data_IF_427100246376
#
_entry.id   IF_427100246376
#
_cell.length_a   1.000
_cell.length_b   1.000
_cell.length_c   1.000
_cell.angle_alpha   90.00
_cell.angle_beta   90.00
_cell.angle_gamma   90.00
#
_symmetry.space_group_name_H-M   'P 1'
#
loop_
_entity.id
_entity.type
_entity.pdbx_description
1 polymer ?
#
# COMPACT_ATOMS: atom_id res chain seq x y z
N UNK A 1 -20.17 6.67 -23.70
CA UNK A 1 -19.62 6.63 -21.77
C UNK A 1 -18.23 7.37 -22.46
N UNK A 2 -18.06 8.95 -21.53
CA UNK A 2 -16.57 9.73 -21.55
C UNK A 2 -15.51 8.96 -21.05
N UNK A 3 -14.67 8.71 -21.46
CA UNK A 3 -13.14 8.02 -21.05
C UNK A 3 -12.58 9.31 -20.45
N UNK A 4 -12.94 8.69 -18.87
CA UNK A 4 -11.93 9.70 -17.63
C UNK A 4 -10.72 9.86 -17.93
N UNK A 5 -9.97 10.80 -18.89
CA UNK A 5 -9.15 10.90 -18.71
C UNK A 5 -8.40 11.17 -16.58
N UNK A 6 -7.09 10.30 -17.10
CA UNK A 6 -6.48 10.01 -15.43
C UNK A 6 -5.79 11.54 -15.33
N UNK A 7 -5.65 11.81 -13.74
CA UNK A 7 -5.20 12.98 -13.59
C UNK A 7 -3.73 13.00 -13.91
N UNK A 8 -3.13 14.12 -14.51
CA UNK A 8 -1.89 14.10 -14.99
C UNK A 8 -0.83 13.55 -14.26
N UNK A 9 -1.31 13.85 -12.59
CA UNK A 9 -0.64 12.75 -11.39
C UNK A 9 -0.44 11.55 -11.43
N UNK A 10 -1.69 10.82 -11.63
CA UNK A 10 -1.47 9.27 -11.51
C UNK A 10 -0.67 8.42 -12.59
N UNK A 11 0.14 7.66 -12.27
CA UNK A 11 0.98 6.65 -13.22
C UNK A 11 -0.20 5.86 -13.98
N UNK A 12 0.16 5.21 -15.49
CA UNK A 12 -0.38 3.58 -15.49
C UNK A 12 0.21 2.88 -14.85
N UNK A 13 -0.55 1.69 -14.22
CA UNK A 13 -0.36 0.46 -13.67
C UNK A 13 0.43 -0.31 -14.70
N UNK A 14 1.67 -0.60 -14.21
CA UNK A 14 2.29 -2.05 -14.70
C UNK A 14 2.38 -3.11 -14.05
N UNK A 15 1.26 -4.15 -14.34
CA UNK A 15 0.53 -5.53 -14.03
C UNK A 15 1.83 -6.44 -13.83
N UNK A 16 2.15 -7.44 -13.05
CA UNK A 16 2.51 -8.22 -13.10
C UNK A 16 2.27 -9.40 -13.95
N UNK A 17 3.57 -10.76 -14.43
CA UNK A 17 2.83 -12.07 -15.61
C UNK A 17 2.74 -12.56 -14.65
N UNK A 18 3.38 -12.86 -13.30
CA UNK A 18 3.60 -14.13 -12.02
C UNK A 18 4.07 -13.61 -10.91
N UNK A 19 3.21 -12.92 -10.31
CA UNK A 19 3.25 -12.43 -9.13
C UNK A 19 3.79 -13.41 -8.03
N UNK A 20 4.81 -12.97 -7.20
CA UNK A 20 5.42 -13.98 -6.19
C UNK A 20 4.78 -13.20 -4.87
N UNK A 21 4.76 -11.76 -4.67
CA UNK A 21 3.84 -11.26 -3.67
C UNK A 21 3.73 -9.80 -4.12
N UNK A 22 2.35 -9.36 -3.43
CA UNK A 22 1.62 -8.20 -3.38
C UNK A 22 2.40 -7.53 -1.67
N UNK A 23 2.78 -5.86 -1.91
CA UNK A 23 3.23 -5.27 -1.00
C UNK A 23 2.13 -4.57 -0.91
N UNK A 24 1.33 -4.06 0.10
CA UNK A 24 0.22 -3.38 0.37
C UNK A 24 1.06 -2.37 1.56
N UNK A 25 1.46 -1.40 1.05
CA UNK A 25 1.24 -0.67 2.49
C UNK A 25 0.31 0.06 2.97
N UNK A 26 -0.07 0.61 3.97
CA UNK A 26 -1.58 1.24 4.81
C UNK A 26 -1.44 2.21 4.26
N UNK A 27 -2.66 2.77 4.14
CA UNK A 27 -2.95 4.12 4.13
C UNK A 27 -3.45 5.03 5.52
N UNK A 28 -4.22 4.11 5.71
CA UNK A 28 -4.28 4.15 7.36
C UNK A 28 -5.53 3.20 7.91
N UNK A 29 -5.93 3.82 9.41
CA UNK A 29 -6.68 2.59 9.79
C UNK A 29 -8.12 4.14 10.24
N UNK A 30 -9.08 3.24 9.93
CA UNK A 30 -10.55 3.82 10.53
C UNK A 30 -10.20 4.12 12.36
N UNK A 31 -10.56 2.53 12.58
CA UNK A 31 -9.92 1.81 14.14
C UNK A 31 -9.37 1.13 14.41
N UNK A 32 -8.80 0.54 15.73
CA UNK A 32 -7.95 -0.75 16.36
C UNK A 32 -8.53 -2.36 15.47
N UNK A 33 -9.69 -1.85 14.68
CA UNK A 33 -10.29 -2.97 13.57
C UNK A 33 -10.51 -3.51 12.88
N UNK A 34 -10.75 -1.76 12.15
CA UNK A 34 -11.19 -1.51 10.51
C UNK A 34 -10.04 -0.56 9.69
N UNK A 35 -9.50 -1.39 8.62
CA UNK A 35 -9.28 -0.04 7.69
C UNK A 35 -9.99 0.84 7.24
N UNK A 36 -9.26 1.98 6.80
CA UNK A 36 -10.11 3.05 6.04
C UNK A 36 -10.43 2.21 4.79
N UNK A 37 -11.23 3.21 4.18
CA UNK A 37 -11.65 2.96 2.81
C UNK A 37 -10.70 2.61 1.55
N UNK A 38 -9.96 3.56 1.70
CA UNK A 38 -8.39 4.09 0.77
C UNK A 38 -7.72 2.59 1.36
N UNK A 39 -7.69 1.99 2.45
CA UNK A 39 -6.79 1.09 2.83
C UNK A 39 -7.77 -0.12 2.64
N UNK A 40 -8.49 -0.60 2.43
CA UNK A 40 -9.38 -1.78 2.02
C UNK A 40 -9.35 -1.68 0.44
N UNK A 41 -9.42 -1.23 -0.06
CA UNK A 41 -9.94 -0.52 -1.59
C UNK A 41 -8.23 -1.72 -2.08
N UNK A 42 -7.28 -0.88 -1.46
CA UNK A 42 -6.09 -1.83 -1.57
C UNK A 42 -5.69 -3.13 -1.47
N UNK A 43 -6.13 -3.74 -0.58
CA UNK A 43 -6.13 -5.24 0.27
C UNK A 43 -7.28 -5.80 -0.78
N UNK A 44 -8.55 -5.45 -1.34
CA UNK A 44 -9.93 -5.85 -2.25
C UNK A 44 -8.79 -6.05 -3.45
N UNK A 45 -8.25 -5.53 -3.89
CA UNK A 45 -7.45 -5.20 -5.23
C UNK A 45 -6.76 -6.71 -5.34
N UNK A 46 -5.65 -6.17 -3.92
CA UNK A 46 -4.22 -7.56 -3.97
C UNK A 46 -5.09 -8.82 -3.77
N UNK A 47 -6.65 -9.28 -3.50
CA UNK A 47 -7.09 -10.40 -2.90
C UNK A 47 -7.59 -10.66 -4.57
N UNK A 48 -8.27 -10.07 -5.15
CA UNK A 48 -8.66 -10.01 -6.60
C UNK A 48 -7.62 -10.60 -7.41
N UNK A 49 -6.53 -10.25 -7.19
CA UNK A 49 -5.11 -10.59 -8.05
C UNK A 49 -4.34 -12.16 -7.59
N UNK A 50 -4.95 -11.85 -6.04
CA UNK A 50 -4.44 -13.63 -5.05
C UNK A 50 -5.07 -14.49 -5.67
N UNK A 51 -6.50 -14.27 -5.59
CA UNK A 51 -7.23 -15.54 -6.36
C UNK A 51 -6.64 -16.10 -7.99
N UNK A 52 -6.20 -15.12 -8.41
CA UNK A 52 -5.37 -15.84 -9.96
C UNK A 52 -4.27 -16.53 -9.65
N UNK A 53 -3.69 -15.81 -8.79
CA UNK A 53 -2.19 -16.21 -8.00
C UNK A 53 -1.84 -16.61 -6.34
N UNK A 54 -2.86 -17.95 -6.21
CA UNK A 54 -3.18 -18.26 -4.94
C UNK A 54 -1.98 -18.64 -3.85
N UNK A 55 -0.59 -18.85 -4.76
CA UNK A 55 0.75 -18.59 -4.35
C UNK A 55 1.56 -17.98 -3.97
N UNK A 56 0.60 -16.48 -4.41
CA UNK A 56 1.31 -15.32 -4.32
C UNK A 56 1.19 -14.74 -2.54
N UNK A 57 2.51 -14.47 -1.93
CA UNK A 57 2.33 -13.63 -0.37
C UNK A 57 1.68 -12.28 -1.18
N UNK A 58 0.95 -11.74 0.31
CA UNK A 58 0.30 -10.54 0.83
C UNK A 58 1.24 -10.42 1.84
N UNK A 59 2.04 -9.26 1.56
CA UNK A 59 2.78 -8.36 2.77
C UNK A 59 2.05 -7.12 3.51
N UNK A 60 1.24 -7.16 4.19
CA UNK A 60 0.66 -6.09 4.90
C UNK A 60 1.78 -5.19 5.72
N UNK A 61 2.05 -4.59 4.89
CA UNK A 61 2.69 -3.41 5.92
C UNK A 61 2.67 -2.07 6.15
N UNK A 62 2.94 -1.59 7.45
CA UNK A 62 2.98 -0.42 8.43
C UNK A 62 2.32 -0.80 9.84
N UNK A 63 3.03 -0.52 10.78
CA UNK A 63 3.37 -0.70 12.13
C UNK A 63 2.48 0.30 13.12
N UNK A 64 2.39 0.63 14.32
CA UNK A 64 1.13 1.51 14.38
C UNK A 64 1.85 2.69 14.87
N UNK A 65 1.41 3.17 13.19
CA UNK A 65 1.56 4.88 13.28
C UNK A 65 0.87 5.93 13.41
N UNK A 66 -0.09 5.63 13.85
CA UNK A 66 -2.06 6.14 14.46
C UNK A 66 -1.64 6.45 16.15
N UNK A 67 -0.44 5.51 16.79
CA UNK A 67 -1.13 5.51 18.75
C UNK A 67 -2.12 4.47 18.58
N UNK A 68 -2.63 3.69 18.03
CA UNK A 68 -3.97 2.75 18.26
C UNK A 68 -3.98 1.41 18.95
N UNK A 69 -2.17 2.17 19.58
CA UNK A 69 -1.98 0.22 20.25
C UNK A 69 -2.17 -1.08 19.54
N UNK A 70 -1.90 -0.78 18.26
CA UNK A 70 -1.96 -2.18 17.51
C UNK A 70 -1.36 -1.61 15.68
N UNK A 71 -0.55 -2.63 15.21
CA UNK A 71 -0.25 -2.41 14.35
C UNK A 71 -1.24 -2.32 12.61
N UNK A 72 -1.03 -1.61 12.17
CA UNK A 72 -1.81 -1.37 10.79
C UNK A 72 -2.13 -2.90 10.05
N UNK A 73 -0.77 -3.28 10.10
CA UNK A 73 -0.61 -4.59 9.22
C UNK A 73 -1.45 -6.03 9.69
N UNK A 74 -0.97 -5.59 11.48
CA UNK A 74 -1.73 -6.60 11.81
C UNK A 74 -3.86 -6.68 11.62
N UNK A 75 -4.01 -5.63 11.43
CA UNK A 75 -5.56 -4.91 11.58
C UNK A 75 -5.87 -5.40 9.59
N UNK A 76 -4.82 -5.18 8.45
CA UNK A 76 -4.96 -5.47 7.55
C UNK A 76 -4.79 -6.73 7.27
N UNK A 77 -4.33 -7.72 7.85
CA UNK A 77 -4.03 -9.02 7.35
C UNK A 77 -5.44 -9.74 7.71
N UNK A 78 -6.10 -9.05 9.13
CA UNK A 78 -7.28 -9.32 9.29
C UNK A 78 -8.21 -9.43 8.50
N UNK A 79 -8.13 -8.06 7.99
CA UNK A 79 -9.51 -7.90 6.92
C UNK A 79 -8.65 -8.23 5.54
N UNK A 80 -7.51 -9.05 5.27
CA UNK A 80 -7.61 -9.76 3.89
C UNK A 80 -7.88 -11.47 4.19
N UNK A 81 -7.70 -11.97 5.61
CA UNK A 81 -8.31 -12.90 5.89
C UNK A 81 -9.55 -13.25 5.90
N UNK A 82 -10.36 -12.20 6.28
CA UNK A 82 -11.83 -12.05 6.44
C UNK A 82 -12.21 -12.38 4.89
N UNK A 83 -11.74 -11.77 4.03
CA UNK A 83 -11.90 -11.75 2.48
C UNK A 83 -11.39 -13.48 1.70
N UNK A 84 -10.71 -14.12 2.35
CA UNK A 84 -11.09 -15.84 2.26
C UNK A 84 -8.78 -15.77 1.52
N UNK A 85 -8.13 -14.82 1.95
CA UNK A 85 -6.64 -15.05 2.26
C UNK A 85 -6.43 -15.81 3.17
N UNK A 86 -5.73 -16.91 3.46
CA UNK A 86 -5.09 -18.03 4.20
C UNK A 86 -4.11 -17.33 4.77
N UNK A 87 -4.16 -17.79 6.21
CA UNK A 87 -3.39 -16.99 7.50
C UNK A 87 -1.69 -16.99 6.76
N UNK A 88 -1.33 -18.45 6.63
CA UNK A 88 -0.36 -18.98 5.21
C UNK A 88 0.55 -18.17 4.58
N UNK A 89 -0.74 -17.48 4.15
CA UNK A 89 -0.03 -16.64 2.88
C UNK A 89 0.20 -14.91 3.35
N UNK A 90 -0.50 -14.69 4.56
CA UNK A 90 -0.39 -13.34 4.94
C UNK A 90 1.10 -13.21 5.50
N UNK A 91 1.85 -11.77 5.29
CA UNK A 91 2.94 -11.85 5.75
C UNK A 91 2.62 -10.00 6.77
N UNK A 92 2.83 -10.07 7.92
CA UNK A 92 2.84 -9.18 8.65
C UNK A 92 4.05 -8.20 8.51
N UNK A 93 4.51 -6.78 8.71
CA UNK A 93 5.71 -6.12 8.18
C UNK A 93 4.95 -4.86 9.27
N UNK A 94 5.30 -4.65 10.58
CA UNK A 94 4.56 -4.09 11.73
C UNK A 94 5.52 -3.33 12.48
N UNK A 95 6.62 -2.95 11.42
CA UNK A 95 7.64 -1.86 12.56
C UNK A 95 7.79 -0.71 11.99
N UNK A 96 7.10 -0.44 10.75
CA UNK A 96 7.51 0.79 10.16
C UNK A 96 6.25 1.70 10.22
N UNK A 97 6.77 3.23 9.91
CA UNK A 97 6.03 4.32 10.18
C UNK A 97 5.90 5.64 9.54
N UNK A 98 6.49 5.02 8.17
CA UNK A 98 6.55 5.76 6.97
C UNK A 98 6.78 5.08 5.87
N UNK A 99 6.70 5.78 4.36
CA UNK A 99 6.79 5.20 2.85
C UNK A 99 7.78 4.41 2.92
N UNK A 100 9.03 5.12 3.12
CA UNK A 100 10.48 4.64 3.31
C UNK A 100 10.35 3.37 4.12
N UNK A 101 10.37 3.17 5.11
CA UNK A 101 10.71 2.33 6.06
C UNK A 101 9.07 0.62 5.33
N UNK A 102 8.20 1.51 4.95
CA UNK A 102 7.49 0.37 4.56
C UNK A 102 8.28 -0.17 2.85
N UNK A 103 8.73 0.25 2.05
CA UNK A 103 9.32 -0.09 1.59
C UNK A 103 10.75 -1.06 1.89
N UNK A 104 11.30 -0.57 2.80
CA UNK A 104 12.82 -0.98 3.42
C UNK A 104 12.71 -2.41 4.12
N UNK A 105 11.79 -2.44 4.52
CA UNK A 105 11.25 -3.93 5.81
C UNK A 105 10.74 -4.89 4.46
N UNK A 106 9.60 -4.13 3.59
CA UNK A 106 9.02 -5.29 2.39
C UNK A 106 10.02 -5.82 1.85
N UNK A 107 11.14 -4.91 1.40
CA UNK A 107 12.17 -5.57 0.51
C UNK A 107 12.73 -6.33 1.52
N UNK A 108 13.07 -6.28 2.46
CA UNK A 108 14.21 -7.37 3.52
C UNK A 108 12.99 -8.58 3.65
N UNK A 109 12.15 -8.59 3.46
CA UNK A 109 11.18 -10.00 3.62
C UNK A 109 11.13 -10.38 2.33
N UNK A 110 10.84 -9.86 1.24
CA UNK A 110 10.69 -10.00 0.23
C UNK A 110 12.36 -10.78 -0.70
N UNK A 111 13.85 -10.51 0.28
CA UNK A 111 14.47 -11.27 -0.01
C UNK A 111 14.76 -12.18 0.81
N UNK A 112 15.06 -12.12 2.04
CA UNK A 112 14.14 -13.20 3.08
C UNK A 112 13.98 -14.44 2.53
N UNK A 113 12.42 -14.52 2.31
CA UNK A 113 11.56 -15.52 1.47
C UNK A 113 11.65 -15.36 0.09
N UNK A 114 12.65 -15.51 -0.74
CA UNK A 114 13.03 -15.55 -2.16
C UNK A 114 11.61 -15.27 -2.74
N UNK A 115 11.07 -13.75 -2.52
CA UNK A 115 9.77 -13.71 -3.52
C UNK A 115 10.29 -12.97 -4.58
N UNK A 116 9.88 -13.43 -5.94
CA UNK A 116 9.77 -13.13 -7.18
C UNK A 116 8.61 -11.93 -7.58
N UNK A 117 9.18 -11.07 -8.64
CA UNK A 117 8.03 -10.27 -9.08
C UNK A 117 7.54 -9.74 -7.98
N UNK A 118 8.09 -8.74 -6.93
CA UNK A 118 7.21 -7.86 -6.14
C UNK A 118 6.19 -6.88 -6.73
N UNK A 119 5.22 -7.18 -6.38
CA UNK A 119 4.53 -5.80 -6.69
C UNK A 119 3.53 -5.11 -5.84
N UNK A 120 3.65 -3.95 -5.95
CA UNK A 120 3.31 -2.73 -5.05
C UNK A 120 2.05 -2.78 -5.53
N UNK A 121 1.15 -2.72 -4.37
CA UNK A 121 -0.86 -2.30 -4.45
C UNK A 121 -1.26 -1.48 -3.66
N UNK A 122 -1.27 0.27 -4.68
CA UNK A 122 -1.37 1.10 -3.96
C UNK A 122 -2.79 2.08 -4.48
N UNK A 123 -2.76 3.20 -3.53
CA UNK A 123 -3.96 4.12 -4.17
C UNK A 123 -3.27 4.77 -5.77
N UNK A 124 -4.41 4.91 -6.38
CA UNK A 124 -3.68 5.70 -7.39
C UNK A 124 -3.16 7.22 -7.34
N UNK A 125 -3.73 7.66 -6.34
CA UNK A 125 -2.79 9.14 -6.27
C UNK A 125 -0.89 8.99 -5.40
N UNK A 126 -1.23 7.83 -4.65
CA UNK A 126 -0.02 7.51 -4.03
C UNK A 126 0.95 6.45 -4.77
N UNK A 127 0.53 6.01 -5.57
CA UNK A 127 1.45 5.16 -6.32
C UNK A 127 2.82 5.69 -7.12
N UNK A 128 3.16 7.06 -7.53
CA UNK A 128 3.52 7.13 -8.23
C UNK A 128 4.79 7.89 -6.84
N UNK A 129 4.40 8.44 -5.45
CA UNK A 129 5.60 8.91 -4.74
C UNK A 129 6.19 6.48 -4.39
N UNK A 130 5.13 5.71 -4.13
CA UNK A 130 5.57 4.63 -3.70
C UNK A 130 6.43 4.18 -4.45
N UNK A 131 6.53 4.41 -6.01
CA UNK A 131 6.95 4.16 -7.17
C UNK A 131 8.99 4.46 -7.17
N UNK A 132 8.26 5.75 -6.89
CA UNK A 132 9.61 6.43 -7.10
C UNK A 132 10.50 6.11 -5.62
N UNK A 133 10.22 6.06 -4.60
CA UNK A 133 10.38 5.26 -3.65
C UNK A 133 11.01 4.14 -3.50
N UNK A 134 10.24 3.13 -4.06
CA UNK A 134 10.60 1.82 -4.49
C UNK A 134 12.26 2.04 -4.88
N UNK A 135 12.13 2.66 -6.14
CA UNK A 135 13.23 3.14 -7.48
C UNK A 135 14.55 3.52 -6.37
N UNK A 136 14.49 4.45 -5.68
CA UNK A 136 15.62 4.85 -5.02
C UNK A 136 15.98 3.71 -3.76
N UNK A 137 15.12 2.95 -3.16
CA UNK A 137 15.54 1.59 -2.50
C UNK A 137 16.03 0.59 -3.76
N UNK A 138 16.41 0.86 -4.66
CA UNK A 138 16.99 -0.11 -5.26
C UNK A 138 16.12 -1.05 -5.73
N UNK A 139 14.81 -1.17 -5.46
CA UNK A 139 13.85 -2.57 -5.97
C UNK A 139 13.98 -2.71 -7.76
N UNK A 140 14.71 -4.14 -7.73
CA UNK A 140 14.55 -4.39 -9.23
C UNK A 140 13.38 -5.17 -9.46
N UNK A 141 13.13 -5.26 -10.67
CA UNK A 141 11.88 -6.01 -11.69
C UNK A 141 10.99 -5.78 -10.68
N UNK A 142 10.11 -4.97 -10.38
CA UNK A 142 8.90 -4.85 -9.65
C UNK A 142 7.81 -4.00 -10.68
N UNK A 143 6.70 -4.64 -10.04
CA UNK A 143 5.43 -4.42 -10.41
C UNK A 143 4.44 -3.20 -9.53
N UNK A 144 3.75 -2.58 -10.27
CA UNK A 144 2.79 -1.48 -9.12
C UNK A 144 1.01 -2.20 -9.88
N UNK A 145 0.19 -2.04 -9.00
CA UNK A 145 -1.32 -1.90 -9.38
C UNK A 145 -1.54 -0.61 -8.46
N UNK A 146 -2.79 -0.03 -9.02
CA UNK A 146 -3.50 0.90 -8.38
C UNK A 146 -4.97 0.97 -8.23
N UNK A 147 -5.47 1.66 -7.66
CA UNK A 147 -6.78 1.45 -7.12
C UNK A 147 -7.48 2.77 -6.84
N UNK A 148 -8.77 3.37 -7.18
CA UNK A 148 -9.08 4.59 -7.34
C UNK A 148 -9.43 4.27 -5.38
N UNK A 149 -10.21 5.35 -4.52
CA UNK A 149 -10.76 5.48 -3.28
C UNK A 149 -11.25 7.20 -3.35
N UNK A 150 -12.36 6.97 -3.07
CA UNK A 150 -13.04 8.17 -2.44
C UNK A 150 -12.70 8.78 -0.99
N UNK A 151 -11.55 8.37 -0.11
CA UNK A 151 -11.40 8.92 1.11
C UNK A 151 -12.28 8.23 1.78
N UNK A 152 -11.53 8.35 3.42
CA UNK A 152 -12.57 8.07 4.34
C UNK A 152 -11.68 9.01 5.38
N UNK A 153 -12.18 9.50 6.70
CA UNK A 153 -11.66 9.47 7.50
C UNK A 153 -11.07 8.40 8.19
N UNK A 154 -9.51 9.06 8.92
CA UNK A 154 -9.00 8.07 9.60
C UNK A 154 -8.86 8.18 11.02
N UNK A 155 -8.28 7.56 12.21
CA UNK A 155 -8.28 7.85 13.48
C UNK A 155 -6.90 8.65 13.84
N UNK A 156 -7.51 10.10 14.38
CA UNK A 156 -6.29 10.46 15.02
C UNK A 156 -5.76 11.60 14.08
N UNK A 157 -4.30 11.74 13.92
CA UNK A 157 -3.67 13.32 13.33
C UNK A 157 -4.21 12.70 11.67
N UNK A 158 -3.89 11.68 10.69
CA UNK A 158 -4.44 11.16 9.62
C UNK A 158 -6.02 12.00 9.23
N UNK A 159 -6.50 12.36 10.28
CA UNK A 159 -8.22 12.37 9.81
C UNK A 159 -8.40 13.31 8.48
N UNK A 160 -7.51 14.49 8.32
CA UNK A 160 -7.58 15.69 7.55
C UNK A 160 -6.93 15.08 6.22
N UNK A 161 -6.28 13.99 6.35
CA UNK A 161 -5.26 13.38 5.27
C UNK A 161 -6.16 13.14 4.34
N UNK A 162 -7.08 11.74 5.30
CA UNK A 162 -7.84 10.53 4.37
C UNK A 162 -8.69 11.15 4.04
N UNK A 163 -9.50 12.13 4.61
CA UNK A 163 -11.13 12.06 4.91
C UNK A 163 -11.23 12.26 3.16
N UNK A 164 -10.69 12.82 2.34
CA UNK A 164 -11.84 13.20 0.88
C UNK A 164 -10.45 12.77 -0.40
N UNK A 165 -10.61 12.75 -1.15
CA UNK A 165 -9.59 12.12 -2.65
C UNK A 165 -8.81 13.98 -2.52
N UNK A 166 -9.55 15.14 -2.58
CA UNK A 166 -8.64 16.34 -2.59
C UNK A 166 -7.93 16.35 -1.45
N UNK A 167 -8.33 16.10 -0.10
CA UNK A 167 -7.53 15.85 0.88
C UNK A 167 -6.30 14.66 0.12
N UNK A 168 -6.17 13.80 0.19
CA UNK A 168 -5.14 12.94 -0.21
C UNK A 168 -4.43 13.35 -1.49
N UNK A 169 -5.00 13.98 -2.31
CA UNK A 169 -4.20 14.68 -3.42
C UNK A 169 -3.04 15.56 -2.69
N UNK A 170 -3.39 16.62 -2.24
CA UNK A 170 -3.24 17.69 -1.54
C UNK A 170 -1.78 17.21 -0.32
N UNK A 171 -2.01 16.08 0.54
CA UNK A 171 -1.20 15.41 1.22
C UNK A 171 -0.29 14.28 0.19
N UNK A 172 -0.36 13.67 -0.97
CA UNK A 172 0.56 13.14 -1.38
C UNK A 172 1.36 14.01 -2.50
N UNK A 173 1.09 15.47 -2.85
CA UNK A 173 1.60 16.35 -3.41
C UNK A 173 2.99 16.83 -2.37
N UNK A 174 2.46 16.90 -1.26
CA UNK A 174 3.53 17.77 0.12
C UNK A 174 3.73 16.52 0.70
N UNK A 175 3.51 15.32 0.30
CA UNK A 175 4.77 14.02 0.96
C UNK A 175 5.32 13.68 -0.19
N UNK A 176 5.38 13.96 -1.46
CA UNK A 176 6.42 13.76 -2.57
C UNK A 176 7.62 14.70 -2.65
N UNK A 177 7.11 16.29 -2.41
CA UNK A 177 8.03 17.02 -2.08
C UNK A 177 8.65 16.80 -1.01
N UNK A 178 8.46 16.36 -0.03
CA UNK A 178 9.08 16.29 1.03
C UNK A 178 10.40 14.86 0.95
N UNK A 179 9.81 14.27 0.59
CA UNK A 179 10.53 12.70 -0.30
C UNK A 179 11.71 13.13 -0.93
N UNK A 180 11.42 13.92 -1.62
CA UNK A 180 12.70 14.49 -2.69
C UNK A 180 13.38 15.15 -2.24
N UNK A 181 13.42 16.18 -1.26
CA UNK A 181 13.91 16.98 0.05
C UNK A 181 15.17 16.26 0.72
N UNK A 182 13.99 15.05 1.47
CA UNK A 182 14.92 14.40 2.45
C UNK A 182 16.03 12.88 1.46
N UNK A 183 15.63 12.90 0.10
CA UNK A 183 16.72 11.91 -0.64
C UNK A 183 15.91 10.24 -0.73
N UNK A 184 14.42 10.28 -0.51
CA UNK A 184 13.76 9.38 0.11
C UNK A 184 13.08 8.88 -1.97
N UNK A 185 12.84 9.90 -2.73
CA UNK A 185 11.90 9.86 -3.68
C UNK A 185 12.61 10.51 -5.03
#
# INVERSE_FOLDING_TARGET
>A
MKKWKRPTWTIADHPPPHPGCFVIPSYALRDRSLPTRPTRAQIELACEWWIKFPRAKLIMSTGDNQGLGVANATVMADYAASLGVPRANLIEEDRSRNTWQNLRYSMDIIQAERLEQPTLVTLDLYTRRAVATAKKLGWKDFYWLSVFSKGQSAYGYKRLQTHSRLTIFCYELGAMVYSKMVGWA
#
